data_IF_350106198282
#
_entry.id   IF_350106198282
#
_cell.length_a   1.000
_cell.length_b   1.000
_cell.length_c   1.000
_cell.angle_alpha   90.00
_cell.angle_beta   90.00
_cell.angle_gamma   90.00
#
_symmetry.space_group_name_H-M   'P 1'
#
loop_
_entity.id
_entity.type
_entity.pdbx_description
1 polymer ?
#
# COMPACT_ATOMS: atom_id res chain seq x y z
N UNK A 1 18.23 -24.72 -3.46
CA UNK A 1 18.04 -23.63 -2.95
C UNK A 1 18.59 -22.79 -4.16
N UNK A 2 17.33 -21.83 -4.55
CA UNK A 2 17.83 -21.06 -5.80
C UNK A 2 18.34 -19.74 -5.10
N UNK A 3 19.43 -19.25 -5.39
CA UNK A 3 20.04 -18.26 -5.25
C UNK A 3 19.49 -16.95 -6.21
N UNK A 4 18.66 -16.22 -5.24
CA UNK A 4 17.58 -15.30 -6.29
C UNK A 4 18.19 -13.73 -5.90
N UNK A 5 18.76 -13.71 -7.63
CA UNK A 5 20.03 -12.24 -7.36
C UNK A 5 19.24 -11.45 -7.29
N UNK A 6 19.72 -10.50 -6.05
CA UNK A 6 19.71 -9.98 -5.40
C UNK A 6 19.39 -8.30 -5.76
N UNK A 7 19.97 -7.93 -7.37
CA UNK A 7 19.06 -6.91 -8.22
C UNK A 7 17.91 -7.23 -8.77
N UNK A 8 17.55 -8.10 -8.98
CA UNK A 8 15.67 -8.68 -8.92
C UNK A 8 14.88 -8.02 -7.94
N UNK A 9 15.38 -9.20 -7.01
CA UNK A 9 14.72 -8.71 -5.78
C UNK A 9 14.46 -7.38 -5.66
N UNK A 10 15.86 -6.31 -5.48
CA UNK A 10 15.62 -5.07 -6.04
C UNK A 10 14.76 -4.21 -6.69
N UNK A 11 14.77 -4.89 -7.72
CA UNK A 11 13.86 -4.20 -9.38
C UNK A 11 12.49 -4.30 -9.36
N UNK A 12 12.06 -4.96 -8.52
CA UNK A 12 10.84 -5.75 -7.93
C UNK A 12 10.00 -4.77 -7.34
N UNK A 13 11.35 -4.48 -5.84
CA UNK A 13 10.71 -3.33 -4.40
C UNK A 13 10.94 -2.04 -5.38
N UNK A 14 11.49 -1.77 -6.55
CA UNK A 14 11.74 -0.35 -6.98
C UNK A 14 11.08 -0.06 -7.65
N UNK A 15 9.68 -0.98 -8.14
CA UNK A 15 8.67 -1.11 -8.67
C UNK A 15 7.09 -0.86 -7.82
N UNK A 16 7.56 -1.54 -6.53
CA UNK A 16 6.31 -1.60 -5.40
C UNK A 16 5.78 -0.59 -5.09
N UNK A 17 4.23 -0.14 -4.90
CA UNK A 17 3.92 0.72 -4.62
C UNK A 17 4.19 1.00 -2.92
N UNK A 18 5.20 2.47 -2.42
CA UNK A 18 5.24 2.78 -0.98
C UNK A 18 4.27 3.73 -0.84
N UNK A 19 3.63 4.29 0.51
CA UNK A 19 3.00 5.06 1.28
C UNK A 19 3.61 6.44 0.67
N UNK A 20 2.17 6.99 0.45
CA UNK A 20 2.47 8.74 0.13
C UNK A 20 3.21 9.42 1.58
N UNK A 21 3.78 10.30 1.22
CA UNK A 21 4.26 10.93 -0.29
C UNK A 21 5.19 10.76 -0.59
N UNK A 22 6.17 9.52 0.01
CA UNK A 22 7.73 9.50 0.26
C UNK A 22 8.11 8.75 -1.16
N UNK A 23 7.01 7.58 -1.53
CA UNK A 23 7.03 6.67 -2.34
C UNK A 23 5.79 6.89 -3.75
N UNK A 24 5.50 8.55 -3.80
CA UNK A 24 4.46 8.89 -4.95
C UNK A 24 5.08 8.61 -6.52
N UNK A 25 6.39 8.29 -6.83
CA UNK A 25 7.27 7.94 -7.95
C UNK A 25 6.84 6.51 -8.49
N UNK A 26 6.48 5.77 -7.42
CA UNK A 26 5.82 4.09 -7.65
C UNK A 26 4.65 4.07 -8.04
N UNK A 27 3.59 5.26 -8.11
CA UNK A 27 2.61 5.33 -8.29
C UNK A 27 2.04 4.45 -9.42
N UNK A 28 1.15 4.00 -9.91
CA UNK A 28 0.63 3.46 -11.33
C UNK A 28 0.03 4.98 -12.07
N UNK A 29 0.47 5.06 -13.34
CA UNK A 29 -0.27 5.81 -14.07
C UNK A 29 -1.69 5.39 -14.44
N UNK A 30 -2.73 5.67 -14.34
CA UNK A 30 -4.37 5.54 -14.61
C UNK A 30 -4.57 5.81 -15.68
N UNK A 31 -5.11 4.83 -16.81
CA UNK A 31 -5.56 5.24 -18.00
C UNK A 31 -7.21 4.62 -17.92
N UNK A 32 -8.48 5.59 -18.17
CA UNK A 32 -9.52 5.52 -17.67
C UNK A 32 -10.23 4.66 -18.85
N UNK A 33 -11.14 4.21 -18.68
CA UNK A 33 -12.04 3.52 -19.82
C UNK A 33 -12.38 4.48 -21.05
N UNK A 34 -12.74 5.19 -20.31
CA UNK A 34 -12.78 6.69 -21.77
C UNK A 34 -11.00 6.71 -22.28
N UNK A 35 -9.82 6.35 -21.71
CA UNK A 35 -8.21 6.72 -22.59
C UNK A 35 -8.30 7.78 -22.09
N UNK A 36 -8.76 7.93 -20.94
CA UNK A 36 -8.03 9.54 -20.24
C UNK A 36 -6.82 8.69 -19.76
N UNK A 37 -5.81 10.21 -19.72
CA UNK A 37 -4.35 9.79 -18.92
C UNK A 37 -4.76 10.78 -17.69
N UNK A 38 -4.55 9.96 -16.72
CA UNK A 38 -4.49 10.85 -15.20
C UNK A 38 -2.90 10.26 -14.97
N UNK A 39 -2.44 11.46 -13.97
CA UNK A 39 -0.74 11.11 -13.37
C UNK A 39 -0.81 12.08 -12.16
N UNK A 40 -0.01 11.24 -11.55
CA UNK A 40 0.22 11.86 -9.84
C UNK A 40 0.94 13.17 -10.16
N UNK A 41 1.12 13.86 -9.59
CA UNK A 41 2.08 14.92 -9.07
C UNK A 41 2.42 14.99 -7.54
N UNK A 42 3.64 15.56 -7.25
CA UNK A 42 4.00 15.87 -6.26
C UNK A 42 4.38 17.25 -5.78
N UNK A 43 3.67 18.15 -5.00
CA UNK A 43 4.05 19.42 -4.72
C UNK A 43 3.96 20.11 -3.17
N UNK A 44 5.12 20.39 -3.11
CA UNK A 44 5.36 20.41 -1.44
C UNK A 44 4.47 19.38 -0.23
N UNK A 45 4.77 18.86 -0.36
CA UNK A 45 4.36 17.69 0.44
C UNK A 45 3.25 16.99 -0.12
N UNK A 46 2.23 17.45 -1.26
CA UNK A 46 0.84 16.96 -1.33
C UNK A 46 1.06 15.98 -3.13
N UNK A 47 0.43 14.74 -2.15
CA UNK A 47 0.10 14.17 -3.71
C UNK A 47 -0.85 14.15 -4.16
N UNK A 48 -1.16 14.33 -5.97
CA UNK A 48 -2.35 14.98 -6.19
C UNK A 48 -2.61 13.94 -7.42
N UNK A 49 -3.59 13.51 -7.68
CA UNK A 49 -4.25 13.18 -9.39
C UNK A 49 -4.80 13.88 -10.14
N UNK A 50 -4.65 13.95 -11.05
CA UNK A 50 -5.25 15.14 -12.50
C UNK A 50 -5.34 14.43 -13.49
N UNK A 51 -6.12 14.69 -14.60
CA UNK A 51 -5.62 14.53 -16.13
C UNK A 51 -4.67 14.96 -16.34
N UNK A 52 -4.01 14.28 -17.22
CA UNK A 52 -2.43 14.74 -18.17
C UNK A 52 -2.86 16.50 -18.82
N UNK A 53 -3.91 16.30 -19.32
CA UNK A 53 -4.27 17.97 -20.03
C UNK A 53 -5.04 18.90 -19.32
N UNK A 54 -5.20 18.56 -18.07
CA UNK A 54 -5.62 19.55 -17.47
C UNK A 54 -4.82 19.88 -15.76
N UNK A 55 -3.69 20.22 -16.27
CA UNK A 55 -2.78 20.03 -14.67
C UNK A 55 -3.05 20.50 -13.74
N UNK A 56 -4.11 21.91 -13.89
CA UNK A 56 -4.54 22.93 -12.71
C UNK A 56 -5.89 22.01 -11.88
N UNK A 57 -5.91 21.22 -12.43
CA UNK A 57 -7.18 20.69 -11.93
C UNK A 57 -7.07 19.50 -11.30
N UNK A 58 -7.37 19.11 -10.24
CA UNK A 58 -7.08 17.97 -9.23
C UNK A 58 -8.36 17.23 -9.16
N UNK A 59 -8.17 15.77 -9.42
CA UNK A 59 -9.02 14.72 -9.49
C UNK A 59 -9.32 14.09 -7.96
N UNK A 60 -8.04 13.84 -7.27
CA UNK A 60 -7.87 12.98 -5.78
C UNK A 60 -6.60 13.86 -5.77
N UNK A 61 -6.82 13.66 -4.40
CA UNK A 61 -5.25 13.88 -3.17
C UNK A 61 -5.42 13.21 -2.26
N UNK A 62 -4.27 12.59 -1.79
CA UNK A 62 -3.75 11.71 -0.94
C UNK A 62 -2.74 12.14 -0.02
N UNK A 63 -3.41 11.94 1.43
CA UNK A 63 -2.14 12.44 2.65
C UNK A 63 -1.20 11.57 3.16
N UNK A 64 -0.78 11.28 3.65
CA UNK A 64 0.19 10.38 4.73
C UNK A 64 -0.46 8.78 4.20
N UNK A 65 0.42 8.03 3.99
CA UNK A 65 -0.13 6.37 4.61
C UNK A 65 -0.93 6.04 2.92
N UNK A 66 -1.58 6.87 2.45
CA UNK A 66 -2.08 6.02 0.97
C UNK A 66 -1.24 5.44 0.28
N UNK A 67 -2.07 4.24 -0.41
CA UNK A 67 -0.99 3.53 -1.63
C UNK A 67 -2.46 3.33 -2.98
N UNK A 68 -1.98 3.61 -3.77
CA UNK A 68 -2.74 3.68 -5.03
C UNK A 68 -2.57 2.77 -5.82
N UNK A 69 -3.28 1.66 -6.35
CA UNK A 69 -3.18 0.42 -7.15
C UNK A 69 -3.68 0.65 -8.23
N UNK A 70 -3.89 0.02 -9.19
CA UNK A 70 -4.55 -0.47 -10.33
C UNK A 70 -5.48 -1.37 -9.97
N UNK A 71 -6.87 -1.38 -10.17
CA UNK A 71 -8.04 -2.28 -9.95
C UNK A 71 -8.78 -2.51 -11.77
N UNK A 72 -8.27 -3.88 -12.04
CA UNK A 72 -8.90 -4.21 -13.92
C UNK A 72 -9.78 -3.78 -14.05
N UNK A 73 -10.81 -3.28 -14.93
CA UNK A 73 -10.05 -3.12 -16.45
C UNK A 73 -9.65 -1.41 -16.14
N UNK A 74 -10.08 -0.76 -15.55
CA UNK A 74 -9.61 0.63 -15.77
C UNK A 74 -9.98 1.34 -14.67
N UNK A 75 -10.04 1.22 -13.32
CA UNK A 75 -10.66 1.27 -11.95
C UNK A 75 -9.46 1.74 -10.88
N UNK A 76 -8.99 3.13 -10.04
CA UNK A 76 -8.08 3.55 -9.28
C UNK A 76 -8.59 2.60 -7.95
N UNK A 77 -7.80 1.87 -7.18
CA UNK A 77 -7.75 1.30 -5.98
C UNK A 77 -6.97 2.30 -5.20
N UNK A 78 -8.06 2.59 -3.65
CA UNK A 78 -6.47 3.53 -3.29
C UNK A 78 -6.92 2.42 -1.51
N UNK A 79 -6.00 2.40 -0.97
CA UNK A 79 -5.84 1.75 0.71
C UNK A 79 -4.86 2.86 1.29
N UNK A 80 -5.67 3.03 2.70
CA UNK A 80 -4.97 3.35 3.30
C UNK A 80 -5.01 2.67 4.70
N UNK A 81 -4.56 3.25 5.89
CA UNK A 81 -4.57 3.01 7.44
C UNK A 81 -5.85 3.47 7.99
N UNK A 82 -6.92 3.32 8.74
CA UNK A 82 -7.98 3.93 9.63
C UNK A 82 -8.52 3.91 10.63
N UNK A 83 -7.77 3.98 11.72
CA UNK A 83 -7.57 3.78 13.03
C UNK A 83 -7.45 2.18 13.47
N UNK A 84 -8.11 0.80 13.68
CA UNK A 84 -8.00 -0.16 13.36
C UNK A 84 -8.90 -0.88 12.60
N UNK A 85 -9.10 -0.14 11.45
CA UNK A 85 -8.97 -1.29 10.00
C UNK A 85 -7.74 -0.37 9.12
N UNK A 86 -8.12 -1.34 8.03
CA UNK A 86 -7.12 -0.80 6.64
C UNK A 86 -8.72 -0.88 5.77
N UNK A 87 -8.62 0.36 4.98
CA UNK A 87 -9.79 1.16 3.97
C UNK A 87 -9.37 1.01 2.64
N UNK A 88 -10.38 0.76 2.24
CA UNK A 88 -9.87 -0.01 0.21
C UNK A 88 -10.40 1.09 -0.07
N UNK A 89 -10.52 1.45 -0.92
CA UNK A 89 -11.66 2.19 -1.89
C UNK A 89 -11.41 2.31 -3.47
N UNK A 90 -12.43 1.58 -4.21
CA UNK A 90 -12.09 1.82 -5.43
C UNK A 90 -13.05 2.97 -6.20
N UNK A 91 -12.80 3.83 -7.16
CA UNK A 91 -12.87 4.61 -7.75
C UNK A 91 -12.30 4.65 -9.15
N UNK A 92 -14.01 5.33 -10.35
CA UNK A 92 -13.80 5.15 -11.40
C UNK A 92 -13.62 6.31 -11.99
N UNK A 93 -12.10 6.12 -12.53
CA UNK A 93 -11.44 7.55 -13.11
C UNK A 93 -12.33 9.05 -13.73
N UNK A 94 -13.47 8.04 -15.00
CA UNK A 94 -14.24 8.49 -15.74
C UNK A 94 -14.94 9.49 -14.76
N UNK A 95 -15.18 9.20 -13.88
CA UNK A 95 -16.62 10.04 -12.85
C UNK A 95 -15.91 10.91 -11.90
N UNK A 96 -14.60 11.10 -12.04
CA UNK A 96 -13.66 12.45 -11.06
C UNK A 96 -13.95 13.20 -11.08
N UNK A 97 -14.34 14.53 -10.52
CA UNK A 97 -14.84 15.57 -10.20
C UNK A 97 -13.64 16.79 -10.10
N UNK A 98 -13.63 17.25 -11.01
CA UNK A 98 -12.41 18.30 -10.92
C UNK A 98 -12.56 19.36 -9.54
N UNK A 99 -11.46 19.85 -8.66
CA UNK A 99 -11.74 20.76 -7.80
C UNK A 99 -10.30 21.47 -7.67
N UNK A 100 -10.70 22.47 -7.00
CA UNK A 100 -8.91 23.81 -7.38
C UNK A 100 -8.05 22.90 -6.31
N UNK A 101 -6.64 23.43 -6.31
CA UNK A 101 -5.74 22.91 -5.60
C UNK A 101 -6.15 23.84 -4.46
N UNK A 102 -6.88 25.12 -3.91
CA UNK A 102 -6.45 26.14 -3.31
C UNK A 102 -7.67 25.51 -1.97
N UNK A 103 -8.83 24.47 -2.73
CA UNK A 103 -10.09 23.87 -1.55
C UNK A 103 -8.77 22.83 -0.89
N UNK A 104 -7.48 22.64 -0.80
CA UNK A 104 -6.81 21.75 -0.32
C UNK A 104 -5.98 22.44 0.65
N UNK A 105 -6.18 24.20 0.92
CA UNK A 105 -5.76 24.87 1.98
C UNK A 105 -6.04 24.34 3.63
N UNK A 106 -4.53 23.88 4.54
CA UNK A 106 -4.83 23.19 5.44
C UNK A 106 -5.46 21.20 5.58
N UNK A 107 -6.03 21.49 4.58
CA UNK A 107 -6.28 19.67 4.63
C UNK A 107 -5.07 18.47 5.29
N UNK A 108 -3.88 19.12 4.50
CA UNK A 108 -2.96 17.66 4.28
C UNK A 108 -2.54 17.93 6.23
N UNK A 109 -2.65 18.97 7.02
CA UNK A 109 -2.10 18.70 8.05
C UNK A 109 -2.56 18.58 9.34
N UNK A 110 -4.21 18.88 8.97
CA UNK A 110 -4.92 18.36 10.39
C UNK A 110 -5.86 17.74 9.75
N UNK A 111 -5.93 16.32 8.61
CA UNK A 111 -7.05 16.06 8.76
C UNK A 111 -6.90 14.21 8.97
N UNK A 112 -8.21 13.55 9.53
CA UNK A 112 -7.59 12.62 9.82
C UNK A 112 -8.23 11.15 8.50
N UNK A 113 -9.33 12.41 7.80
CA UNK A 113 -9.19 11.67 6.02
C UNK A 113 -7.70 11.56 5.05
N UNK A 114 -7.69 10.74 4.76
CA UNK A 114 -6.70 10.57 4.08
C UNK A 114 -7.07 10.79 2.38
N UNK A 115 -8.13 10.53 2.17
CA UNK A 115 -8.23 10.54 0.45
C UNK A 115 -9.50 11.94 0.53
N UNK A 116 -8.54 12.64 -0.21
CA UNK A 116 -9.80 13.68 -0.69
C UNK A 116 -10.22 13.61 -2.20
N UNK A 117 -11.74 13.65 -2.19
CA UNK A 117 -12.57 14.11 -3.64
C UNK A 117 -13.89 14.10 -3.43
N UNK A 118 -14.08 15.01 -4.35
CA UNK A 118 -15.31 15.51 -4.51
C UNK A 118 -16.25 14.33 -5.30
N UNK A 119 -15.51 13.10 -5.78
CA UNK A 119 -16.82 11.98 -5.95
C UNK A 119 -16.51 10.85 -5.04
N UNK A 120 -17.79 10.39 -4.74
CA UNK A 120 -17.62 9.06 -3.62
C UNK A 120 -16.82 8.15 -4.48
N UNK A 121 -15.80 6.85 -3.45
CA UNK A 121 -15.45 5.71 -3.89
C UNK A 121 -17.25 5.08 -4.64
N UNK A 122 -16.78 4.02 -5.70
CA UNK A 122 -17.90 3.32 -6.59
C UNK A 122 -17.72 2.35 -5.70
N UNK A 123 -16.75 1.75 -4.85
CA UNK A 123 -17.15 0.54 -4.09
C UNK A 123 -15.79 0.61 -2.69
N UNK A 124 -15.79 0.65 -1.66
CA UNK A 124 -15.54 0.41 -0.64
C UNK A 124 -15.47 -0.92 0.56
N UNK A 125 -14.64 -1.01 1.34
CA UNK A 125 -14.73 -1.87 2.06
C UNK A 125 -13.53 -1.94 3.46
N UNK A 126 -13.69 -2.45 4.17
CA UNK A 126 -12.81 -2.29 5.10
C UNK A 126 -12.18 -3.46 5.83
N UNK A 127 -10.55 -3.76 6.14
CA UNK A 127 -10.43 -5.15 6.75
C UNK A 127 -10.11 -4.90 8.60
N UNK A 128 -10.13 -5.52 9.23
CA UNK A 128 -9.91 -4.87 10.95
C UNK A 128 -8.38 -5.86 10.69
N UNK A 129 -7.67 -4.79 11.65
CA UNK A 129 -6.01 -5.38 12.11
C UNK A 129 -6.48 -6.27 13.57
N UNK A 130 -7.28 -6.81 13.80
CA UNK A 130 -7.49 -7.63 15.03
C UNK A 130 -7.74 -8.79 14.36
N UNK A 131 -7.26 -8.79 12.89
CA UNK A 131 -7.19 -10.73 12.35
C UNK A 131 -5.92 -11.38 13.70
N UNK A 132 -6.48 -12.32 13.73
CA UNK A 132 -4.69 -13.32 14.06
C UNK A 132 -4.06 -13.68 13.15
N UNK A 133 -3.14 -14.74 13.37
CA UNK A 133 -2.47 -15.14 12.57
C UNK A 133 -3.35 -16.39 11.38
N UNK A 134 -2.96 -16.38 10.13
CA UNK A 134 -3.42 -17.12 9.36
C UNK A 134 -4.63 -16.61 8.45
N UNK A 135 -5.72 -17.76 7.46
CA UNK A 135 -6.11 -17.43 6.39
C UNK A 135 -7.80 -16.86 6.96
N UNK A 136 -7.96 -15.88 6.81
CA UNK A 136 -9.56 -14.86 6.71
C UNK A 136 -10.38 -14.75 5.57
N UNK A 137 -11.89 -15.30 5.91
CA UNK A 137 -12.23 -14.75 4.66
C UNK A 137 -13.21 -13.22 5.44
N UNK A 138 -12.78 -12.65 3.53
CA UNK A 138 -13.05 -11.31 4.04
C UNK A 138 -14.63 -11.19 3.09
N UNK A 139 -15.68 -10.14 3.21
CA UNK A 139 -16.56 -9.80 2.37
C UNK A 139 -16.25 -8.48 1.23
N UNK A 140 -15.76 -8.77 0.31
CA UNK A 140 -15.01 -8.26 -1.41
C UNK A 140 -15.92 -7.45 -2.17
N UNK A 141 -16.13 -6.16 -2.39
CA UNK A 141 -17.14 -5.97 -3.28
C UNK A 141 -16.71 -6.36 -4.49
N UNK A 142 -17.71 -6.29 -5.94
CA UNK A 142 -17.56 -7.06 -7.11
C UNK A 142 -16.55 -6.47 -7.75
N UNK A 143 -16.45 -5.01 -7.69
CA UNK A 143 -15.24 -4.01 -8.00
C UNK A 143 -13.74 -4.39 -8.15
N UNK A 144 -13.80 -5.39 -7.14
CA UNK A 144 -12.09 -5.75 -7.10
C UNK A 144 -11.85 -7.11 -7.42
N UNK A 145 -13.21 -7.94 -7.86
CA UNK A 145 -12.86 -9.10 -7.70
C UNK A 145 -11.86 -9.65 -9.43
N UNK A 146 -11.08 -8.95 -9.79
CA UNK A 146 -9.70 -9.21 -10.86
C UNK A 146 -8.64 -8.66 -10.13
N UNK A 147 -8.78 -8.48 -8.65
CA UNK A 147 -7.19 -7.96 -8.12
C UNK A 147 -6.75 -9.19 -7.62
N UNK A 148 -5.74 -9.84 -8.15
CA UNK A 148 -4.79 -11.61 -7.95
C UNK A 148 -4.55 -11.17 -6.05
N UNK A 149 -3.17 -10.26 -6.24
CA UNK A 149 -3.20 -10.09 -4.86
C UNK A 149 -2.89 -8.63 -4.70
N UNK A 150 -2.78 -8.14 -3.37
CA UNK A 150 -2.22 -6.93 -2.73
C UNK A 150 -1.77 -7.66 -1.32
N UNK A 151 -0.64 -6.88 -1.16
CA UNK A 151 0.25 -7.21 0.19
C UNK A 151 0.04 -5.67 0.93
N UNK A 152 -0.24 -5.85 2.24
CA UNK A 152 -0.90 -4.28 3.13
C UNK A 152 0.11 -4.44 3.95
N UNK A 153 1.40 -3.73 4.29
CA UNK A 153 2.17 -3.99 5.42
C UNK A 153 1.22 -2.71 6.29
N UNK A 154 1.12 -3.51 7.76
CA UNK A 154 0.50 -2.70 8.49
C UNK A 154 1.04 -3.31 10.13
N UNK A 155 0.27 -2.29 10.89
CA UNK A 155 1.19 -2.42 12.59
C UNK A 155 0.21 -3.57 12.75
N UNK A 156 0.50 -4.57 14.07
CA UNK A 156 0.26 -5.52 14.47
C UNK A 156 -0.37 -5.67 16.05
N UNK A 157 -1.24 -6.09 16.58
CA UNK A 157 -1.79 -5.86 17.74
C UNK A 157 -0.52 -7.04 18.98
N UNK A 158 0.62 -6.66 19.26
CA UNK A 158 1.36 -7.01 19.83
C UNK A 158 1.12 -7.33 21.53
N UNK A 159 0.95 -7.60 22.20
CA UNK A 159 0.68 -7.94 23.77
C UNK A 159 1.96 -7.81 24.87
N UNK A 160 3.05 -8.07 23.96
CA UNK A 160 4.78 -7.96 24.69
C UNK A 160 5.77 -7.27 23.82
N UNK A 161 6.80 -7.11 24.74
CA UNK A 161 8.06 -6.40 23.26
C UNK A 161 8.37 -7.77 22.26
N UNK A 162 8.71 -8.72 23.05
CA UNK A 162 8.41 -9.70 22.11
C UNK A 162 8.03 -10.00 20.45
N UNK A 163 6.39 -9.56 20.83
CA UNK A 163 5.51 -9.97 19.83
C UNK A 163 5.65 -8.98 18.66
N UNK A 164 5.36 -9.33 17.33
CA UNK A 164 5.43 -9.07 16.16
C UNK A 164 4.55 -7.94 16.48
N UNK A 165 5.62 -6.57 15.79
CA UNK A 165 4.75 -5.30 15.63
C UNK A 165 4.20 -4.94 14.59
N UNK A 166 4.48 -5.76 13.54
CA UNK A 166 3.88 -5.57 12.23
C UNK A 166 3.53 -6.80 11.68
N UNK A 167 2.54 -6.81 10.74
CA UNK A 167 2.08 -8.00 9.80
C UNK A 167 1.89 -7.47 8.33
N UNK A 168 2.07 -8.69 7.30
CA UNK A 168 1.59 -8.51 6.29
C UNK A 168 0.40 -8.87 5.82
N UNK A 169 -0.70 -8.20 5.64
CA UNK A 169 -1.79 -8.42 5.38
C UNK A 169 -2.16 -8.73 3.54
N UNK A 170 -1.87 -10.04 3.49
CA UNK A 170 -1.96 -10.57 2.07
C UNK A 170 -3.34 -11.02 1.47
N UNK A 171 -3.71 -10.03 1.03
CA UNK A 171 -5.74 -9.79 0.78
C UNK A 171 -5.73 -10.60 -0.71
N UNK A 172 -6.08 -11.58 -1.66
CA UNK A 172 -6.70 -11.98 -2.11
C UNK A 172 -8.21 -11.66 -2.73
N UNK A 173 -8.21 -10.53 -3.19
CA UNK A 173 -9.61 -10.33 -3.52
C UNK A 173 -10.56 -10.60 -3.97
N UNK A 174 -10.04 -11.46 -5.55
CA UNK A 174 -10.40 -12.25 -6.33
C UNK A 174 -11.58 -13.77 -5.60
N UNK A 175 -10.87 -14.00 -4.86
CA UNK A 175 -10.77 -15.34 -3.64
C UNK A 175 -11.69 -14.90 -2.73
N UNK A 176 -11.99 -13.19 -2.01
CA UNK A 176 -12.63 -13.07 -0.90
C UNK A 176 -12.11 -13.49 0.48
N UNK A 177 -10.29 -13.69 0.30
CA UNK A 177 -9.48 -13.84 1.48
C UNK A 177 -8.46 -12.80 1.43
N UNK A 178 -8.36 -12.81 3.08
CA UNK A 178 -6.86 -12.58 3.41
C UNK A 178 -5.91 -13.42 4.58
N UNK A 179 -5.06 -13.44 4.28
CA UNK A 179 -3.94 -14.09 4.87
C UNK A 179 -3.45 -12.82 6.00
N UNK A 180 -2.99 -13.46 7.23
CA UNK A 180 -2.39 -12.77 7.78
C UNK A 180 -1.09 -13.21 8.61
N UNK A 181 -0.01 -12.52 8.05
CA UNK A 181 1.70 -13.12 7.94
C UNK A 181 1.97 -11.61 9.57
N UNK A 182 1.96 -12.39 10.71
CA UNK A 182 2.92 -11.51 11.54
C UNK A 182 4.37 -11.63 11.28
N UNK A 183 5.11 -10.89 11.49
CA UNK A 183 6.96 -10.45 11.08
C UNK A 183 7.34 -10.62 12.06
N UNK A 184 7.80 -12.58 12.46
CA UNK A 184 8.13 -12.65 13.61
C UNK A 184 9.76 -11.93 13.94
N UNK A 185 10.67 -11.31 13.03
CA UNK A 185 11.99 -11.03 13.19
C UNK A 185 11.44 -9.40 13.72
N UNK A 186 10.34 -8.29 13.42
CA UNK A 186 10.09 -7.23 14.19
C UNK A 186 9.45 -6.92 15.14
N UNK A 187 10.03 -7.09 16.22
CA UNK A 187 9.79 -6.74 17.46
C UNK A 187 9.77 -5.56 18.30
N UNK A 188 9.44 -5.17 19.19
CA UNK A 188 9.91 -3.97 20.28
C UNK A 188 11.04 -3.76 20.97
N UNK A 189 11.53 -5.43 20.92
CA UNK A 189 12.61 -5.33 21.23
C UNK A 189 14.28 -5.48 21.00
N UNK A 190 13.75 -5.40 19.70
CA UNK A 190 14.89 -5.35 18.36
C UNK A 190 14.75 -3.87 17.39
N UNK A 191 13.42 -3.59 17.47
CA UNK A 191 13.24 -2.38 16.12
C UNK A 191 12.73 -1.49 17.03
N UNK A 192 12.73 0.14 16.58
CA UNK A 192 12.16 1.11 17.16
C UNK A 192 10.99 1.49 16.25
N UNK A 193 10.29 0.83 17.02
CA UNK A 193 8.38 0.80 16.32
C UNK A 193 8.29 2.33 16.16
N UNK A 194 7.30 2.74 15.11
CA UNK A 194 7.16 3.97 15.09
C UNK A 194 8.19 4.69 14.50
N UNK A 195 9.75 4.65 14.68
CA UNK A 195 10.67 5.16 13.76
C UNK A 195 10.82 4.65 12.74
N UNK A 196 10.82 3.14 12.59
CA UNK A 196 11.12 1.96 11.93
C UNK A 196 9.91 1.09 12.07
N UNK A 197 9.58 1.10 10.53
CA UNK A 197 8.48 -0.17 9.90
C UNK A 197 8.70 -0.23 8.80
N UNK A 198 7.95 -1.70 8.16
CA UNK A 198 8.09 -1.97 7.03
C UNK A 198 6.72 -1.14 6.14
N UNK A 199 7.45 -0.48 4.81
CA UNK A 199 7.15 0.57 3.59
C UNK A 199 5.77 0.26 3.17
N UNK A 200 6.51 -1.38 2.40
CA UNK A 200 6.08 -1.71 1.18
C UNK A 200 6.95 -2.96 0.89
N UNK A 201 5.95 -4.03 0.33
CA UNK A 201 6.54 -5.86 0.12
C UNK A 201 5.71 -6.28 -1.12
N UNK A 202 6.26 -7.00 -2.04
CA UNK A 202 5.97 -7.40 -3.17
C UNK A 202 6.33 -8.74 -3.02
N UNK A 203 5.36 -9.79 -3.53
CA UNK A 203 6.03 -11.53 -4.14
C UNK A 203 6.83 -11.42 -5.22
N UNK A 204 7.76 -11.72 -5.00
CA UNK A 204 9.12 -12.12 -6.20
C UNK A 204 8.01 -13.74 -6.89
N UNK A 205 7.79 -13.43 -8.78
CA UNK A 205 6.78 -14.47 -9.29
C UNK A 205 6.92 -15.83 -9.38
N UNK A 206 8.49 -15.68 -9.39
CA UNK A 206 9.57 -16.73 -9.39
C UNK A 206 9.48 -17.72 -8.29
N UNK A 207 9.57 -17.31 -7.33
CA UNK A 207 10.27 -18.06 -5.87
C UNK A 207 8.71 -17.64 -5.48
N UNK A 208 7.87 -16.96 -5.24
CA UNK A 208 6.92 -16.92 -4.19
C UNK A 208 7.03 -16.26 -3.14
N UNK A 209 8.27 -15.99 -2.99
CA UNK A 209 9.23 -15.19 -1.62
C UNK A 209 8.56 -14.30 -1.30
N UNK A 210 8.47 -13.51 -0.12
CA UNK A 210 8.17 -12.06 0.28
C UNK A 210 9.23 -11.42 -0.02
N UNK A 211 9.84 -10.27 -0.80
CA UNK A 211 10.56 -8.99 -0.66
C UNK A 211 9.36 -8.14 -0.12
N UNK A 212 10.97 -7.47 0.40
CA UNK A 212 10.10 -5.71 1.32
C UNK A 212 11.05 -5.03 1.80
N UNK A 213 10.50 -3.63 2.32
CA UNK A 213 11.70 -2.42 2.47
C UNK A 213 11.50 -2.13 4.00
N UNK A 214 12.18 -2.08 4.74
CA UNK A 214 11.77 -1.61 6.19
C UNK A 214 12.70 -0.30 6.47
N UNK A 215 11.61 1.13 6.59
CA UNK A 215 12.64 2.19 6.84
C UNK A 215 13.20 2.25 8.00
N UNK A 216 14.21 3.43 7.77
CA UNK A 216 15.32 3.23 8.68
C UNK A 216 16.23 2.08 9.24
N UNK A 217 15.84 0.85 8.29
CA UNK A 217 16.85 -0.97 8.62
C UNK A 217 17.12 -0.70 7.03
N UNK A 218 16.53 -0.62 6.21
CA UNK A 218 16.74 -1.40 5.01
C UNK A 218 16.02 -2.32 4.27
N UNK A 219 16.46 -3.27 3.60
CA UNK A 219 15.95 -3.85 2.41
C UNK A 219 15.53 -5.48 2.76
N UNK A 220 14.84 -6.60 2.74
CA UNK A 220 14.80 -7.62 3.49
C UNK A 220 14.36 -8.91 2.27
N UNK A 221 14.45 -10.12 2.38
CA UNK A 221 13.79 -11.40 1.98
C UNK A 221 13.56 -11.98 2.91
N UNK A 222 12.14 -12.61 2.91
CA UNK A 222 10.79 -13.19 3.57
C UNK A 222 11.53 -14.85 3.42
N UNK A 223 11.24 -15.89 4.76
CA UNK A 223 11.59 -17.23 4.49
C UNK A 223 10.07 -17.52 3.66
N UNK A 224 10.15 -19.14 3.17
CA UNK A 224 8.79 -19.58 2.70
C UNK A 224 7.72 -19.13 3.04
N UNK A 225 7.73 -19.08 4.82
CA UNK A 225 6.49 -18.84 5.66
C UNK A 225 5.96 -17.51 5.63
N UNK A 226 6.72 -16.40 4.80
CA UNK A 226 6.54 -15.24 5.06
C UNK A 226 6.41 -14.07 6.64
N UNK A 227 7.02 -15.24 7.14
CA UNK A 227 6.86 -14.27 8.66
C UNK A 227 8.44 -14.54 8.81
N UNK A 228 8.90 -15.15 9.15
CA UNK A 228 10.72 -14.72 9.32
C UNK A 228 11.27 -14.39 8.10
N UNK A 229 12.48 -13.61 8.83
CA UNK A 229 13.56 -13.29 7.80
C UNK A 229 14.62 -14.14 7.48
N UNK A 230 14.83 -14.17 6.03
CA UNK A 230 16.22 -14.84 5.58
C UNK A 230 16.95 -14.36 5.82
N UNK A 231 16.96 -12.93 4.96
CA UNK A 231 18.31 -12.26 4.61
C UNK A 231 18.28 -11.00 4.18
N UNK A 232 19.35 -9.97 4.89
CA UNK A 232 18.97 -8.71 4.65
C UNK A 232 19.52 -8.76 3.17
N UNK A 233 19.08 -7.58 1.91
CA UNK A 233 19.40 -7.30 0.82
C UNK A 233 20.50 -6.23 0.60
N UNK A 234 20.24 -5.22 1.47
CA UNK A 234 20.43 -3.94 1.80
C UNK A 234 20.49 -4.08 3.40
N UNK A 235 21.25 -3.20 4.30
CA UNK A 235 20.98 -3.00 5.73
C UNK A 235 21.60 -1.42 5.85
N UNK A 236 21.32 -0.61 6.25
CA UNK A 236 21.42 0.76 6.56
C UNK A 236 22.62 0.70 7.89
N UNK A 237 23.67 1.12 7.42
CA UNK A 237 24.83 0.75 8.52
C UNK A 237 25.53 -0.34 8.23
N UNK A 238 25.68 -1.02 7.22
CA UNK A 238 26.47 -1.55 7.00
C UNK A 238 27.86 -0.79 6.32
#
# INVERSE_FOLDING_TARGET
MIDLPATRLRDILAHTVGPTPWYWQTFPAITSAARQRLDWTFQGEQVTLGLEQEPDKVRIALNTYCRPFYVPPSYLGIWCPEGRSIRLACFDPDTLKAFDVAELAGWFKQSADRIYSHTAPVAEFEIRLDLEAGTHKINVPAEFADVEELILPTSYKAMSQDDPAFALFVLYPHAGLVEVLPQKWFTAAQYRVGQQWITRAARDPESHRIVGECHGVGTFLLEEDGCRLERWLDKAGS
#
